data_IF_406697744681
#
_entry.id   IF_406697744681
#
_cell.length_a   1.000
_cell.length_b   1.000
_cell.length_c   1.000
_cell.angle_alpha   90.00
_cell.angle_beta   90.00
_cell.angle_gamma   90.00
#
_symmetry.space_group_name_H-M   'P 1'
#
loop_
_entity.id
_entity.type
_entity.pdbx_description
1 polymer ?
#
# COMPACT_ATOMS: atom_id res chain seq x y z
N UNK A 1 10.82 3.86 9.76
CA UNK A 1 10.99 3.41 8.13
C UNK A 1 12.83 4.63 8.43
N UNK A 2 13.23 3.53 7.02
CA UNK A 2 14.65 4.71 6.62
C UNK A 2 14.37 5.91 6.03
N UNK A 3 15.03 6.72 6.23
CA UNK A 3 14.95 8.31 5.01
C UNK A 3 15.34 8.16 3.96
N UNK A 4 15.03 8.69 2.95
CA UNK A 4 15.24 8.39 1.77
C UNK A 4 14.70 9.89 0.90
N UNK A 5 15.56 10.53 0.13
CA UNK A 5 15.27 11.76 -0.43
C UNK A 5 14.95 10.91 -1.51
N UNK A 6 13.99 11.74 -2.40
CA UNK A 6 13.73 11.93 -3.67
C UNK A 6 13.45 13.27 -4.11
N UNK A 7 14.64 13.35 -5.34
CA UNK A 7 14.02 14.45 -6.10
C UNK A 7 12.66 14.19 -7.08
N UNK A 8 11.79 15.30 -6.99
CA UNK A 8 10.86 15.11 -7.94
C UNK A 8 10.70 16.63 -8.69
N UNK A 9 10.13 16.28 -9.53
CA UNK A 9 9.81 17.95 -10.13
C UNK A 9 8.35 18.18 -9.86
N UNK A 10 8.10 19.64 -10.55
CA UNK A 10 6.66 20.20 -10.00
C UNK A 10 5.77 19.45 -10.50
N UNK A 11 5.53 19.15 -11.31
CA UNK A 11 4.21 18.09 -12.01
C UNK A 11 4.25 17.07 -10.94
N UNK A 12 5.11 16.28 -10.54
CA UNK A 12 5.12 14.95 -9.55
C UNK A 12 4.70 15.72 -8.06
N UNK A 13 4.99 16.98 -7.87
CA UNK A 13 4.87 17.56 -6.18
C UNK A 13 3.64 18.17 -6.95
N UNK A 14 2.73 18.56 -7.83
CA UNK A 14 1.39 19.20 -8.03
C UNK A 14 0.56 17.74 -7.98
N UNK A 15 0.77 16.17 -8.48
CA UNK A 15 0.11 15.38 -8.15
C UNK A 15 0.09 15.15 -6.48
N UNK A 16 1.28 14.72 -5.72
CA UNK A 16 1.01 14.53 -4.65
C UNK A 16 0.37 15.47 -3.85
N UNK A 17 0.56 16.69 -3.81
CA UNK A 17 -0.47 17.88 -3.39
C UNK A 17 -2.28 17.58 -3.69
N UNK A 18 -2.60 17.24 -4.59
CA UNK A 18 -3.83 16.31 -5.00
C UNK A 18 -3.87 15.48 -4.60
N UNK A 19 -3.02 14.63 -4.11
CA UNK A 19 -3.50 13.41 -3.32
C UNK A 19 -3.75 13.94 -2.18
N UNK A 20 -3.03 14.53 -1.46
CA UNK A 20 -2.80 14.97 -0.13
C UNK A 20 -4.32 15.59 0.12
N UNK A 21 -4.32 16.52 -0.26
CA UNK A 21 -6.11 16.89 0.21
C UNK A 21 -7.42 16.04 -0.16
N UNK A 22 -7.18 14.92 -1.41
CA UNK A 22 -8.64 14.23 -1.35
C UNK A 22 -7.92 13.16 -0.23
N UNK A 23 -7.21 12.62 0.31
CA UNK A 23 -7.00 11.71 1.43
C UNK A 23 -7.08 12.20 2.82
N UNK A 24 -7.00 13.24 2.56
CA UNK A 24 -7.11 14.68 3.97
C UNK A 24 -5.88 14.47 4.70
N UNK A 25 -4.33 13.96 4.13
CA UNK A 25 -3.09 14.01 5.01
C UNK A 25 -2.79 15.45 5.01
N UNK A 26 -1.40 15.02 6.37
CA UNK A 26 -0.79 16.52 6.71
C UNK A 26 0.22 17.17 5.97
N UNK A 27 0.82 16.03 5.16
CA UNK A 27 2.00 16.57 4.52
C UNK A 27 2.40 16.00 3.17
N UNK A 28 3.28 15.94 2.14
CA UNK A 28 3.96 15.63 1.25
C UNK A 28 4.52 14.05 1.68
N UNK A 29 5.25 14.14 2.10
CA UNK A 29 6.08 13.19 3.02
C UNK A 29 4.64 11.91 3.34
N UNK A 30 3.69 12.10 3.91
CA UNK A 30 2.82 11.51 4.37
C UNK A 30 1.69 10.32 2.97
N UNK A 31 1.77 11.54 2.33
CA UNK A 31 1.41 11.19 0.80
C UNK A 31 2.07 10.31 -0.02
N UNK A 32 3.44 10.62 0.23
CA UNK A 32 4.22 9.59 -0.67
C UNK A 32 4.35 8.35 0.26
N UNK A 33 4.19 8.18 1.04
CA UNK A 33 4.39 7.14 2.24
C UNK A 33 2.81 6.06 2.10
N UNK A 34 1.74 7.00 2.32
CA UNK A 34 0.56 6.33 1.76
C UNK A 34 0.57 5.58 0.47
N UNK A 35 1.01 6.26 -0.65
CA UNK A 35 0.58 5.73 -1.78
C UNK A 35 1.70 4.76 -1.96
N UNK A 36 2.94 4.76 -1.44
CA UNK A 36 3.73 3.41 -1.28
C UNK A 36 3.31 2.15 -0.56
N UNK A 37 2.51 2.54 0.53
CA UNK A 37 1.74 1.16 1.19
C UNK A 37 0.79 0.80 0.35
N UNK A 38 0.04 1.86 -0.21
CA UNK A 38 -1.26 1.16 -1.09
C UNK A 38 -0.58 0.36 -2.26
N UNK A 39 0.27 0.78 -2.78
CA UNK A 39 0.83 -0.15 -3.70
C UNK A 39 1.30 -1.44 -3.25
N UNK A 40 2.28 -1.41 -2.32
CA UNK A 40 2.61 -2.69 -1.44
C UNK A 40 1.50 -3.33 -1.22
N UNK A 41 0.68 -2.74 -0.47
CA UNK A 41 -0.79 -3.62 -0.30
C UNK A 41 -1.13 -4.42 -1.17
N UNK A 42 -1.60 -3.87 -2.50
CA UNK A 42 -2.14 -4.27 -3.61
C UNK A 42 -1.69 -5.26 -3.90
N UNK A 43 -0.24 -4.77 -4.92
CA UNK A 43 0.35 -5.92 -4.88
C UNK A 43 0.78 -7.54 -4.15
N UNK A 44 0.77 -7.13 -2.80
CA UNK A 44 0.87 -8.56 -2.23
C UNK A 44 -0.18 -9.07 -2.19
N UNK A 45 -1.46 -8.29 -2.14
CA UNK A 45 -2.82 -9.09 -2.91
C UNK A 45 -2.83 -10.03 -4.12
N UNK A 46 -2.34 -9.67 -4.77
CA UNK A 46 -2.33 -10.20 -6.11
C UNK A 46 -1.09 -11.39 -6.24
N UNK A 47 0.23 -10.84 -5.81
CA UNK A 47 1.17 -11.71 -5.98
C UNK A 47 0.98 -12.78 -5.06
N UNK A 48 -0.03 -12.81 -3.95
CA UNK A 48 0.25 -14.28 -2.86
C UNK A 48 -1.37 -15.13 -3.82
N UNK A 49 -2.11 -14.78 -4.93
CA UNK A 49 -2.83 -15.24 -5.52
C UNK A 49 -4.22 -15.94 -5.12
N UNK A 50 -5.00 -14.64 -5.34
CA UNK A 50 -6.49 -14.60 -4.61
C UNK A 50 -6.48 -14.36 -2.93
N UNK A 51 -7.09 -13.71 -2.15
CA UNK A 51 -7.16 -13.75 -0.84
C UNK A 51 -7.71 -14.87 -0.36
N UNK A 52 -6.42 -15.40 0.34
CA UNK A 52 -6.66 -17.16 1.06
C UNK A 52 -7.86 -16.69 1.55
N UNK A 53 -8.65 -17.58 1.56
CA UNK A 53 -10.34 -17.66 2.30
C UNK A 53 -9.41 -18.98 3.16
N UNK A 54 -9.21 -18.20 4.39
CA UNK A 54 -9.16 -19.62 5.41
C UNK A 54 -9.45 -20.57 5.87
N UNK A 55 -9.31 -21.67 4.91
CA UNK A 55 -10.04 -22.69 4.89
C UNK A 55 -9.68 -23.62 6.07
N UNK A 56 -10.80 -23.60 7.44
CA UNK A 56 -10.38 -24.54 8.51
C UNK A 56 -10.37 -25.67 7.62
N UNK A 57 -8.95 -26.32 8.46
CA UNK A 57 -8.52 -27.68 7.91
C UNK A 57 -9.05 -28.80 8.79
N UNK A 58 -10.21 -29.16 8.67
CA UNK A 58 -10.82 -30.26 9.43
C UNK A 58 -10.09 -31.66 9.13
N UNK A 59 -9.17 -32.02 10.49
CA UNK A 59 -8.44 -33.06 10.42
C UNK A 59 -9.39 -34.09 10.38
N UNK A 60 -9.13 -35.21 9.12
CA UNK A 60 -9.60 -36.51 8.56
C UNK A 60 -8.50 -37.21 9.55
N UNK A 61 -10.04 -37.69 10.66
CA UNK A 61 -9.79 -38.65 12.21
C UNK A 61 -9.46 -40.10 11.17
N UNK A 62 -8.26 -40.73 11.61
CA UNK A 62 -7.95 -42.06 10.99
C UNK A 62 -8.60 -42.85 11.44
N UNK A 63 -9.64 -43.88 10.63
CA UNK A 63 -10.41 -44.92 10.87
C UNK A 63 -9.28 -46.07 11.77
#
# INVERSE_FOLDING_TARGET
MPTQQLIINDGERALLEQVRLQQGLTSIEETAEWLAKSRLRRQSKQMTGRGRALYVVVERKPE
#
